data_IF_168575667505
#
_entry.id   IF_168575667505
#
_cell.length_a   1.000
_cell.length_b   1.000
_cell.length_c   1.000
_cell.angle_alpha   90.00
_cell.angle_beta   90.00
_cell.angle_gamma   90.00
#
_symmetry.space_group_name_H-M   'P 1'
#
loop_
_entity.id
_entity.type
_entity.pdbx_description
1 polymer ?
#
# COMPACT_ATOMS: atom_id res chain seq x y z
N UNK A 1 6.79 -26.53 -6.33
CA UNK A 1 5.47 -27.86 -7.33
C UNK A 1 4.28 -26.48 -7.85
N UNK A 2 3.73 -27.45 -8.49
CA UNK A 2 2.56 -26.89 -9.31
C UNK A 2 1.49 -27.33 -8.92
N UNK A 3 0.15 -26.59 -8.85
CA UNK A 3 -1.20 -27.37 -9.14
C UNK A 3 -1.98 -26.24 -9.66
N UNK A 4 -3.56 -27.03 -9.77
CA UNK A 4 -4.77 -26.40 -10.06
C UNK A 4 -5.68 -26.11 -9.19
N UNK A 5 -6.09 -24.90 -9.24
CA UNK A 5 -7.91 -24.91 -8.49
C UNK A 5 -8.66 -23.84 -9.20
N UNK A 6 -9.89 -24.34 -9.07
CA UNK A 6 -11.00 -23.67 -9.44
C UNK A 6 -12.03 -22.93 -8.48
N UNK A 7 -12.63 -22.11 -8.41
CA UNK A 7 -13.70 -21.54 -7.55
C UNK A 7 -14.94 -20.56 -8.56
N UNK A 8 -15.75 -19.84 -8.23
CA UNK A 8 -16.32 -19.03 -8.36
C UNK A 8 -16.17 -17.65 -8.75
N UNK A 9 -15.59 -17.56 -7.22
CA UNK A 9 -14.76 -16.20 -6.92
C UNK A 9 -13.15 -16.06 -6.08
N UNK A 10 -12.28 -15.78 -6.58
CA UNK A 10 -11.04 -15.52 -6.16
C UNK A 10 -11.37 -13.71 -6.08
N UNK A 11 -11.05 -14.41 -4.26
CA UNK A 11 -10.73 -12.64 -3.87
C UNK A 11 -9.07 -12.59 -3.26
N UNK A 12 -8.70 -11.27 -3.60
CA UNK A 12 -7.43 -11.29 -3.49
C UNK A 12 -7.07 -10.46 -2.72
N UNK A 13 -6.23 -10.38 -1.27
CA UNK A 13 -6.58 -9.63 -0.19
C UNK A 13 -7.41 -9.79 0.86
N UNK A 14 -6.96 -10.06 2.12
CA UNK A 14 -7.67 -10.47 2.93
C UNK A 14 -7.80 -9.20 3.91
N UNK A 15 -7.85 -7.85 3.43
CA UNK A 15 -7.91 -6.51 4.40
C UNK A 15 -9.40 -6.63 4.29
N UNK A 16 -9.83 -5.21 4.95
CA UNK A 16 -11.34 -5.16 5.36
C UNK A 16 -12.11 -5.46 4.03
N UNK A 17 -11.96 -4.99 2.89
CA UNK A 17 -12.60 -5.21 1.64
C UNK A 17 -12.69 -6.87 1.43
N UNK A 18 -11.60 -7.61 1.72
CA UNK A 18 -11.79 -8.42 1.27
C UNK A 18 -12.50 -9.86 2.11
N UNK A 19 -12.06 -9.85 3.51
CA UNK A 19 -12.60 -10.28 4.36
C UNK A 19 -14.36 -10.07 4.41
N UNK A 20 -15.10 -8.90 3.77
CA UNK A 20 -16.13 -8.40 4.04
C UNK A 20 -16.94 -9.20 2.42
N UNK A 21 -16.24 -9.14 1.60
CA UNK A 21 -16.33 -9.65 0.12
C UNK A 21 -16.73 -11.29 0.54
N UNK A 22 -15.30 -12.08 0.92
CA UNK A 22 -15.22 -13.55 1.29
C UNK A 22 -16.72 -14.12 2.08
N UNK A 23 -16.78 -13.11 3.42
CA UNK A 23 -17.90 -13.63 4.01
C UNK A 23 -19.43 -13.63 3.29
N UNK A 24 -19.49 -12.30 2.31
CA UNK A 24 -20.54 -12.28 1.58
C UNK A 24 -20.95 -13.26 0.96
N UNK A 25 -19.55 -13.65 -0.22
CA UNK A 25 -19.73 -14.76 -0.63
C UNK A 25 -19.74 -16.19 -0.22
N UNK A 26 -19.32 -16.60 0.72
CA UNK A 26 -18.89 -17.48 1.21
C UNK A 26 -20.36 -17.82 1.83
N UNK A 27 -20.91 -17.30 2.62
CA UNK A 27 -22.39 -16.88 3.28
C UNK A 27 -23.96 -17.47 1.78
N UNK A 28 -23.22 -16.88 0.88
CA UNK A 28 -23.95 -16.95 -0.48
C UNK A 28 -24.11 -18.34 -0.96
N UNK A 29 -22.80 -19.24 -0.23
CA UNK A 29 -22.72 -20.39 -0.89
C UNK A 29 -21.82 -20.88 -2.33
N UNK A 30 -21.58 -19.83 -2.87
CA UNK A 30 -20.18 -19.31 -4.16
C UNK A 30 -19.22 -20.52 -3.54
N UNK A 31 -18.24 -20.95 -4.25
CA UNK A 31 -17.24 -21.57 -4.37
C UNK A 31 -16.14 -20.29 -4.24
N UNK A 32 -15.71 -19.64 -2.96
CA UNK A 32 -14.52 -18.92 -2.75
C UNK A 32 -12.92 -19.23 -2.38
N UNK A 33 -12.12 -18.48 -2.84
CA UNK A 33 -10.77 -18.87 -2.43
C UNK A 33 -10.51 -17.33 -2.06
N UNK A 34 -10.05 -17.19 -1.17
CA UNK A 34 -9.26 -15.87 -0.38
C UNK A 34 -7.77 -16.10 -0.10
N UNK A 35 -7.48 -15.41 -0.88
CA UNK A 35 -5.68 -15.42 -0.84
C UNK A 35 -4.76 -13.97 -0.28
N UNK A 36 -4.15 -14.01 0.25
CA UNK A 36 -3.45 -12.92 1.27
C UNK A 36 -2.25 -13.84 1.34
N UNK A 37 -0.99 -12.09 0.83
CA UNK A 37 0.61 -12.64 1.09
C UNK A 37 1.08 -12.77 1.97
N UNK A 38 0.20 -12.10 3.28
CA UNK A 38 0.62 -12.15 4.71
C UNK A 38 0.01 -13.54 5.30
N UNK A 39 0.57 -13.70 6.78
CA UNK A 39 0.40 -15.21 7.62
C UNK A 39 -0.97 -14.71 8.23
N UNK A 40 -1.40 -13.34 8.56
CA UNK A 40 -2.49 -12.82 9.08
C UNK A 40 -3.57 -12.58 8.36
N UNK A 41 -4.68 -12.67 8.61
CA UNK A 41 -5.80 -12.39 7.65
C UNK A 41 -6.62 -11.42 8.25
N UNK A 42 -5.82 -10.00 7.88
CA UNK A 42 -6.38 -8.80 8.64
C UNK A 42 -6.24 -7.36 7.95
N UNK A 43 -5.23 -7.78 6.90
CA UNK A 43 -3.91 -6.24 6.18
C UNK A 43 -3.99 -5.41 6.82
N UNK A 44 -4.61 -3.63 6.91
CA UNK A 44 -4.10 -2.59 7.73
C UNK A 44 -4.73 -3.03 9.37
N UNK A 45 -6.13 -4.09 9.26
CA UNK A 45 -6.62 -4.08 10.99
C UNK A 45 -5.75 -4.39 12.42
N UNK A 46 -4.98 -4.95 11.88
CA UNK A 46 -3.49 -5.59 12.94
C UNK A 46 -2.81 -4.45 13.45
N UNK A 47 -2.71 -3.40 11.84
CA UNK A 47 -1.14 -2.33 12.51
C UNK A 47 -1.87 -0.98 12.37
N UNK A 48 -3.27 -0.76 12.62
CA UNK A 48 -4.28 0.04 13.16
C UNK A 48 -5.03 -0.05 14.39
N UNK A 49 -4.73 1.25 15.61
CA UNK A 49 -5.93 0.71 16.28
C UNK A 49 -7.14 1.76 16.31
N UNK A 50 -8.21 1.42 15.07
CA UNK A 50 -8.89 1.41 14.65
C UNK A 50 -10.16 0.53 15.77
N UNK A 51 -11.49 1.46 16.18
CA UNK A 51 -12.62 0.60 16.66
C UNK A 51 -13.64 0.65 15.64
N UNK A 52 -14.32 -1.08 15.83
CA UNK A 52 -15.08 -1.45 15.29
C UNK A 52 -16.46 -1.80 16.27
N UNK A 53 -17.09 -0.94 16.26
CA UNK A 53 -18.20 -0.97 17.66
C UNK A 53 -17.28 -1.47 18.78
N UNK A 54 -18.05 -2.61 19.43
CA UNK A 54 -17.60 -2.68 20.55
C UNK A 54 -16.11 -3.35 20.73
N UNK A 55 -15.28 -3.39 19.53
CA UNK A 55 -14.25 -4.41 19.29
C UNK A 55 -13.24 -3.97 18.95
N UNK A 56 -11.75 -4.26 18.76
CA UNK A 56 -10.86 -4.11 17.56
C UNK A 56 -11.15 -4.57 16.32
N UNK A 57 -10.61 -3.78 15.69
CA UNK A 57 -10.39 -4.46 13.92
C UNK A 57 -9.78 -5.86 13.97
N UNK A 58 -8.78 -5.69 14.49
CA UNK A 58 -8.42 -7.44 14.80
C UNK A 58 -9.01 -8.24 15.16
N UNK A 59 -9.82 -7.93 15.91
CA UNK A 59 -10.46 -9.40 16.93
C UNK A 59 -11.86 -9.60 15.91
N UNK A 60 -12.51 -8.76 14.79
CA UNK A 60 -13.35 -8.87 13.81
C UNK A 60 -12.87 -9.10 12.53
N UNK A 61 -11.49 -9.14 12.53
CA UNK A 61 -10.86 -10.29 11.54
C UNK A 61 -10.72 -11.51 11.68
N UNK A 62 -10.17 -11.89 13.00
CA UNK A 62 -9.85 -13.12 13.73
C UNK A 62 -11.10 -13.84 13.75
N UNK A 63 -12.22 -13.29 14.20
CA UNK A 63 -13.76 -13.95 14.17
C UNK A 63 -14.33 -14.04 12.68
N UNK A 64 -14.25 -12.90 11.69
CA UNK A 64 -14.42 -13.34 10.44
C UNK A 64 -13.81 -14.59 9.67
N UNK A 65 -12.51 -14.68 10.01
CA UNK A 65 -11.28 -15.68 9.41
C UNK A 65 -12.03 -17.43 10.25
N UNK A 66 -12.29 -17.05 11.02
CA UNK A 66 -12.49 -18.11 12.00
C UNK A 66 -13.79 -18.67 11.03
N UNK A 67 -15.09 -17.82 10.97
CA UNK A 67 -16.42 -18.13 10.13
C UNK A 67 -15.98 -18.84 9.16
N UNK A 68 -15.25 -17.57 7.90
CA UNK A 68 -14.49 -18.34 6.97
C UNK A 68 -14.22 -19.45 6.84
N UNK A 69 -13.11 -20.09 7.75
CA UNK A 69 -12.57 -21.39 7.69
C UNK A 69 -13.83 -22.67 7.98
N UNK A 70 -14.74 -22.20 8.33
CA UNK A 70 -15.94 -23.35 8.46
C UNK A 70 -16.87 -23.28 8.06
N UNK A 71 -16.67 -22.56 6.57
CA UNK A 71 -17.70 -22.48 5.49
C UNK A 71 -16.72 -24.02 4.59
N UNK A 72 -17.54 -24.63 4.39
CA UNK A 72 -16.59 -25.99 3.42
C UNK A 72 -16.77 -25.57 1.73
N UNK A 73 -17.80 -24.70 1.48
CA UNK A 73 -17.34 -23.61 0.28
C UNK A 73 -16.36 -22.22 -0.01
N UNK A 74 -15.72 -22.53 1.28
CA UNK A 74 -14.41 -21.40 1.11
C UNK A 74 -12.97 -22.00 1.15
N UNK A 75 -12.01 -21.56 0.66
CA UNK A 75 -10.56 -21.65 0.99
C UNK A 75 -9.87 -20.67 1.26
N UNK A 76 -9.23 -21.14 2.11
CA UNK A 76 -8.21 -19.56 2.78
C UNK A 76 -6.81 -20.40 2.29
N UNK A 77 -6.23 -19.55 1.47
CA UNK A 77 -5.06 -19.23 1.44
C UNK A 77 -4.40 -18.43 1.89
N UNK A 78 -3.83 -18.48 2.80
CA UNK A 78 -2.49 -17.52 3.82
C UNK A 78 -1.41 -17.92 3.19
N UNK A 79 0.14 -16.57 3.28
CA UNK A 79 1.16 -16.87 2.69
C UNK A 79 1.07 -16.77 0.65
N UNK A 80 0.17 -16.64 0.14
CA UNK A 80 0.11 -16.47 -1.12
C UNK A 80 -0.31 -15.75 -1.98
N UNK A 81 0.66 -15.13 -2.96
CA UNK A 81 0.69 -13.99 -3.33
C UNK A 81 0.33 -14.07 -4.71
N UNK A 82 -0.49 -13.73 -5.17
CA UNK A 82 -1.91 -13.71 -6.69
C UNK A 82 -0.66 -12.56 -7.50
N UNK A 83 0.31 -13.04 -8.31
CA UNK A 83 1.15 -12.44 -8.95
C UNK A 83 0.54 -12.05 -10.69
N UNK A 84 -0.45 -12.99 -11.39
CA UNK A 84 -0.69 -12.23 -12.44
C UNK A 84 -1.92 -12.58 -12.46
N UNK A 85 -2.44 -11.98 -13.40
CA UNK A 85 -3.83 -12.25 -13.83
C UNK A 85 -3.82 -12.00 -15.80
N UNK A 86 -3.96 -13.48 -16.33
CA UNK A 86 -4.18 -14.02 -17.32
C UNK A 86 -5.18 -14.00 -18.44
N UNK A 87 -5.67 -15.14 -19.37
CA UNK A 87 -6.72 -14.65 -20.20
C UNK A 87 -7.27 -15.73 -19.58
N UNK A 88 -8.79 -16.07 -19.90
CA UNK A 88 -9.95 -16.91 -19.72
C UNK A 88 -9.83 -17.27 -17.70
N UNK A 89 -9.78 -16.01 -17.25
CA UNK A 89 -10.16 -16.04 -15.93
C UNK A 89 -8.87 -16.58 -15.03
N UNK A 90 -8.03 -16.99 -15.74
CA UNK A 90 -6.49 -17.50 -14.77
C UNK A 90 -5.95 -16.75 -14.34
N UNK A 91 -5.56 -17.28 -12.76
CA UNK A 91 -4.86 -16.23 -11.99
C UNK A 91 -3.66 -17.24 -11.57
N UNK A 92 -2.39 -16.93 -11.94
CA UNK A 92 -1.10 -17.23 -11.22
C UNK A 92 -1.18 -16.62 -9.67
N UNK A 93 -0.64 -17.55 -8.82
CA UNK A 93 -0.35 -17.57 -7.22
C UNK A 93 0.59 -18.43 -6.68
N UNK A 94 1.50 -18.01 -6.01
CA UNK A 94 2.56 -18.43 -5.26
C UNK A 94 2.20 -18.67 -3.77
N UNK A 95 1.79 -19.56 -3.32
CA UNK A 95 1.42 -20.18 -2.18
C UNK A 95 3.37 -20.54 -1.32
N UNK A 96 3.66 -20.04 -0.39
CA UNK A 96 4.74 -19.79 0.52
C UNK A 96 4.26 -21.09 1.72
N UNK A 97 3.99 -22.55 1.25
CA UNK A 97 4.05 -23.60 2.19
C UNK A 97 4.81 -23.99 3.45
N UNK A 98 6.18 -23.76 3.18
CA UNK A 98 7.00 -24.12 4.61
C UNK A 98 8.30 -23.06 4.26
N UNK A 99 8.38 -22.06 3.41
CA UNK A 99 9.57 -21.35 3.25
C UNK A 99 10.06 -20.57 4.16
N UNK A 100 8.92 -20.27 4.68
CA UNK A 100 9.41 -19.36 6.22
C UNK A 100 9.81 -20.38 6.98
N UNK A 101 9.57 -21.67 6.88
CA UNK A 101 10.53 -22.51 8.20
C UNK A 101 11.86 -22.83 7.79
N UNK A 102 12.80 -23.34 8.46
CA UNK A 102 14.32 -23.24 8.76
C UNK A 102 14.46 -24.62 7.71
N UNK A 103 13.30 -25.34 8.24
CA UNK A 103 13.82 -26.84 7.76
C UNK A 103 12.39 -27.14 7.22
N UNK A 104 11.72 -27.52 6.12
CA UNK A 104 10.72 -27.93 5.53
C UNK A 104 10.30 -29.35 6.43
N UNK A 105 9.24 -29.47 6.27
CA UNK A 105 8.14 -30.59 6.38
C UNK A 105 8.66 -31.99 5.62
N UNK A 106 8.78 -33.19 5.85
CA UNK A 106 9.33 -34.05 5.34
C UNK A 106 7.98 -34.11 4.30
N UNK A 107 8.52 -34.22 3.08
CA UNK A 107 7.15 -34.77 1.58
C UNK A 107 6.10 -33.45 1.67
N UNK A 108 6.72 -32.01 2.42
CA UNK A 108 6.33 -30.85 2.07
C UNK A 108 6.79 -30.32 1.02
N UNK A 109 6.27 -29.26 0.46
CA UNK A 109 7.22 -28.25 -0.86
C UNK A 109 7.32 -27.30 -0.14
N UNK A 110 8.48 -26.52 -0.54
CA UNK A 110 8.68 -25.27 0.38
C UNK A 110 7.49 -24.33 -0.53
N UNK A 111 7.22 -24.10 -1.94
CA UNK A 111 6.54 -23.26 -2.43
C UNK A 111 5.63 -24.05 -3.40
N UNK A 112 4.14 -23.55 -3.42
CA UNK A 112 3.44 -23.80 -4.96
C UNK A 112 2.97 -22.59 -5.80
N UNK A 113 3.20 -23.13 -7.32
CA UNK A 113 2.70 -22.32 -8.15
C UNK A 113 1.64 -22.63 -8.47
N UNK A 114 0.22 -21.85 -7.95
CA UNK A 114 -1.12 -22.49 -8.44
C UNK A 114 -1.46 -21.44 -9.73
N UNK A 115 -1.98 -22.34 -10.56
CA UNK A 115 -2.79 -21.77 -11.33
C UNK A 115 -4.54 -21.97 -11.38
N UNK A 116 -4.90 -20.66 -10.62
CA UNK A 116 -6.68 -20.62 -10.20
C UNK A 116 -7.26 -20.00 -11.31
N UNK A 117 -7.83 -21.02 -11.86
CA UNK A 117 -9.38 -20.71 -12.90
C UNK A 117 -10.66 -20.16 -12.20
N UNK A 118 -11.19 -19.19 -12.25
CA UNK A 118 -12.53 -18.02 -11.56
C UNK A 118 -13.39 -17.99 -12.64
N UNK A 119 -14.68 -17.51 -12.37
CA UNK A 119 -15.54 -17.18 -12.99
C UNK A 119 -15.52 -15.54 -12.86
N UNK A 120 -15.06 -15.35 -11.84
CA UNK A 120 -14.84 -14.02 -11.63
C UNK A 120 -13.79 -13.33 -10.28
N UNK A 121 -13.04 -12.33 -10.07
CA UNK A 121 -12.22 -12.37 -9.15
C UNK A 121 -12.66 -10.61 -8.82
N UNK A 122 -12.20 -10.84 -7.57
CA UNK A 122 -12.32 -9.06 -6.99
C UNK A 122 -10.29 -8.51 -6.10
N UNK A 123 -10.03 -7.67 -6.50
CA UNK A 123 -9.01 -7.36 -5.88
C UNK A 123 -9.19 -6.30 -5.09
N UNK A 124 -8.79 -6.71 -3.89
CA UNK A 124 -8.26 -5.91 -2.61
C UNK A 124 -7.52 -5.98 -1.70
N UNK A 125 -6.65 -5.92 -2.95
CA UNK A 125 -5.08 -5.43 -2.59
C UNK A 125 -4.03 -3.94 -1.87
N UNK A 126 -5.72 -3.36 -1.53
CA UNK A 126 -5.19 -2.34 -0.47
C UNK A 126 -4.20 -1.37 -1.22
N UNK A 127 -3.27 -0.59 -0.59
CA UNK A 127 -2.47 0.77 -1.33
C UNK A 127 -1.34 0.26 -0.43
N UNK A 128 -0.36 0.69 -1.15
CA UNK A 128 1.30 0.88 -0.52
C UNK A 128 1.67 2.38 -0.47
N UNK A 129 1.56 2.78 0.72
CA UNK A 129 1.95 4.15 0.81
C UNK A 129 3.28 4.13 0.05
N UNK A 130 3.46 6.24 0.36
CA UNK A 130 4.79 6.68 -0.89
C UNK A 130 5.73 7.47 0.31
N UNK A 131 6.54 7.52 -0.03
CA UNK A 131 7.36 8.54 1.02
C UNK A 131 7.30 9.96 0.17
N UNK A 132 7.84 11.09 1.06
CA UNK A 132 8.54 12.78 0.59
C UNK A 132 9.66 12.42 0.35
N UNK A 133 10.48 12.89 -0.48
CA UNK A 133 12.09 12.75 -1.30
C UNK A 133 12.09 14.23 -0.50
N UNK A 134 13.17 14.47 -0.07
CA UNK A 134 14.25 15.41 1.39
C UNK A 134 15.62 15.35 1.09
N UNK A 135 16.29 16.36 1.61
CA UNK A 135 17.93 16.01 1.31
C UNK A 135 18.15 14.79 2.36
N UNK A 136 18.80 13.80 1.60
CA UNK A 136 19.65 12.80 2.32
C UNK A 136 18.80 11.81 3.46
N UNK A 137 17.65 11.44 2.47
CA UNK A 137 16.29 10.56 3.23
C UNK A 137 16.71 9.23 3.08
N UNK A 138 18.06 9.23 2.74
CA UNK A 138 18.15 7.15 2.53
C UNK A 138 18.83 7.05 4.10
N UNK A 139 18.80 7.87 4.86
CA UNK A 139 19.68 7.84 6.33
C UNK A 139 19.09 6.47 7.15
N UNK A 140 19.11 5.65 7.57
CA UNK A 140 18.88 4.54 8.39
C UNK A 140 18.51 5.12 9.66
N UNK A 141 16.82 4.87 9.84
CA UNK A 141 16.08 5.24 10.81
C UNK A 141 15.02 6.45 10.40
N UNK A 142 15.09 6.12 8.73
CA UNK A 142 13.69 7.24 7.87
C UNK A 142 13.44 6.11 7.45
N UNK A 143 11.68 5.50 7.35
CA UNK A 143 11.46 5.24 7.12
C UNK A 143 10.07 5.50 6.42
N UNK A 144 8.81 4.78 6.04
CA UNK A 144 7.63 4.83 5.75
C UNK A 144 6.87 4.94 7.23
N UNK A 145 6.02 5.93 7.70
CA UNK A 145 5.25 6.14 8.71
C UNK A 145 4.54 5.44 8.85
N UNK A 146 3.60 4.21 8.03
CA UNK A 146 3.01 3.12 8.22
C UNK A 146 3.18 1.97 8.47
N UNK A 147 4.54 1.72 8.01
CA UNK A 147 5.82 0.73 8.36
C UNK A 147 6.26 0.70 10.13
N UNK A 148 6.41 2.25 10.49
CA UNK A 148 6.58 2.57 12.10
C UNK A 148 5.47 1.91 13.05
N UNK A 149 4.39 2.41 12.14
CA UNK A 149 2.80 2.09 12.95
C UNK A 149 2.79 0.77 12.73
N UNK A 150 3.24 -0.10 11.92
CA UNK A 150 2.34 -1.71 12.21
C UNK A 150 3.86 -2.51 12.84
N UNK A 151 4.85 -1.54 12.75
CA UNK A 151 5.74 -2.46 14.20
C UNK A 151 5.12 -2.19 15.52
N UNK A 152 4.83 -0.86 16.02
CA UNK A 152 4.72 -0.80 16.79
C UNK A 152 3.28 -1.51 17.38
N UNK A 153 1.89 -1.45 16.77
CA UNK A 153 0.94 -2.31 16.85
C UNK A 153 1.22 -3.52 16.78
N UNK A 154 1.61 -4.02 15.06
CA UNK A 154 1.46 -5.91 15.38
C UNK A 154 2.95 -6.43 15.92
N UNK A 155 4.27 -5.83 16.87
CA UNK A 155 5.05 -6.58 17.35
C UNK A 155 5.21 -5.21 18.57
N UNK A 156 4.92 -4.83 18.96
CA UNK A 156 5.26 -3.78 19.80
C UNK A 156 7.20 -3.54 19.98
N UNK A 157 7.30 -3.08 18.39
CA UNK A 157 8.58 -2.23 18.64
C UNK A 157 8.49 -0.95 17.94
N UNK A 158 9.19 -0.41 18.63
CA UNK A 158 9.35 1.12 17.95
C UNK A 158 10.92 1.12 17.63
N UNK A 159 11.43 1.78 16.49
CA UNK A 159 12.99 2.21 15.53
C UNK A 159 13.12 2.90 16.54
N UNK A 160 12.80 3.62 17.34
CA UNK A 160 13.61 4.48 18.47
C UNK A 160 12.47 5.13 19.33
N UNK A 161 13.03 5.64 20.71
CA UNK A 161 12.53 6.03 21.80
C UNK A 161 11.89 7.28 21.56
N UNK A 162 12.43 8.37 20.68
CA UNK A 162 11.89 9.33 19.92
C UNK A 162 12.11 9.92 18.60
N UNK A 163 10.84 9.85 17.70
CA UNK A 163 10.63 10.03 16.50
C UNK A 163 9.89 11.18 16.52
N UNK A 164 10.22 11.55 15.08
CA UNK A 164 9.10 13.15 14.36
C UNK A 164 8.77 11.72 13.01
N UNK A 165 7.60 12.89 12.58
CA UNK A 165 6.31 12.44 10.94
C UNK A 165 6.46 13.58 10.62
N UNK A 166 6.91 13.07 9.52
CA UNK A 166 6.66 14.18 7.93
C UNK A 166 5.46 13.43 7.27
N UNK A 167 4.71 14.97 7.21
CA UNK A 167 3.56 14.41 6.57
C UNK A 167 3.20 15.08 5.86
N UNK A 168 2.14 15.30 4.29
CA UNK A 168 1.15 15.76 3.96
C UNK A 168 -0.36 15.21 3.37
N UNK A 169 -0.60 14.14 4.76
CA UNK A 169 -1.75 13.95 5.05
C UNK A 169 -2.35 12.95 6.37
N UNK A 170 -3.61 13.25 6.86
CA UNK A 170 -3.97 12.40 8.13
C UNK A 170 -3.62 11.30 8.84
N UNK A 171 -3.25 10.68 7.66
CA UNK A 171 -2.76 8.94 8.36
C UNK A 171 -1.50 8.93 8.87
N UNK A 172 -0.36 10.17 8.82
CA UNK A 172 0.66 10.78 9.21
C UNK A 172 0.49 11.11 10.76
N UNK A 173 -0.74 11.94 11.06
CA UNK A 173 -1.08 12.24 12.62
C UNK A 173 -1.51 10.92 13.32
N UNK A 174 -2.48 10.36 12.64
CA UNK A 174 -2.36 9.37 13.38
C UNK A 174 -1.64 7.81 13.61
N UNK A 175 -0.58 7.70 12.47
CA UNK A 175 0.80 7.21 13.44
C UNK A 175 1.27 7.74 14.13
N UNK A 176 1.38 9.31 14.49
CA UNK A 176 2.23 9.83 15.69
C UNK A 176 1.15 9.73 16.95
N UNK A 177 -0.16 9.74 16.64
CA UNK A 177 -1.56 9.02 18.04
C UNK A 177 -0.80 7.68 18.11
N UNK A 178 -1.08 7.00 17.43
CA UNK A 178 -1.05 4.90 18.20
C UNK A 178 0.89 5.29 18.50
N UNK A 179 1.71 5.93 18.04
CA UNK A 179 2.90 5.67 18.60
C UNK A 179 3.02 6.41 20.19
N UNK A 180 2.30 7.45 20.33
CA UNK A 180 2.55 8.22 21.21
C UNK A 180 1.72 7.40 22.60
N UNK A 181 0.51 6.95 21.99
CA UNK A 181 -0.18 6.19 23.21
C UNK A 181 0.18 4.87 23.71
N UNK A 182 1.34 4.55 22.58
CA UNK A 182 2.59 3.11 23.32
C UNK A 182 3.08 3.71 24.00
N UNK A 183 3.67 4.95 24.37
CA UNK A 183 4.64 5.60 25.07
C UNK A 183 5.68 6.22 24.07
N UNK A 184 5.58 5.79 22.90
CA UNK A 184 6.62 6.31 22.08
C UNK A 184 6.91 7.88 21.83
N UNK A 185 8.10 8.68 22.73
CA UNK A 185 7.88 10.08 22.55
C UNK A 185 7.76 10.53 21.09
N UNK A 186 7.22 11.64 20.85
CA UNK A 186 7.02 11.84 19.44
C UNK A 186 7.62 13.62 19.50
N UNK A 187 8.92 13.90 18.71
CA UNK A 187 9.64 14.89 19.02
C UNK A 187 8.95 15.91 17.92
N UNK A 188 8.14 15.76 16.74
CA UNK A 188 7.11 16.84 16.35
C UNK A 188 6.43 16.27 15.18
N UNK A 189 5.28 16.25 14.68
CA UNK A 189 4.68 15.86 13.59
C UNK A 189 4.87 17.02 12.58
N UNK A 190 5.64 16.91 11.36
CA UNK A 190 5.81 18.41 10.44
C UNK A 190 4.87 18.01 9.25
N UNK A 191 3.63 18.85 9.24
CA UNK A 191 2.93 18.89 8.07
C UNK A 191 3.28 20.19 7.06
N UNK A 192 3.07 19.54 6.17
CA UNK A 192 3.04 20.45 4.78
C UNK A 192 2.12 21.45 4.59
N UNK A 193 0.84 20.93 5.33
CA UNK A 193 -0.35 21.82 5.07
C UNK A 193 -0.22 22.56 6.56
N UNK A 194 -0.84 23.87 5.72
CA UNK A 194 -1.06 25.30 6.79
C UNK A 194 -1.87 25.11 7.92
N UNK A 195 -3.06 24.15 7.38
CA UNK A 195 -4.02 23.91 8.46
C UNK A 195 -4.23 22.66 8.87
N UNK A 196 -3.12 21.72 8.94
CA UNK A 196 -3.06 20.97 9.63
C UNK A 196 -3.56 20.61 10.45
N UNK A 197 -4.46 19.55 11.09
CA UNK A 197 -4.83 19.41 12.65
C UNK A 197 -3.40 19.55 13.70
N UNK A 198 -3.99 20.04 15.03
CA UNK A 198 -3.36 20.57 15.82
C UNK A 198 -3.23 18.74 17.16
N UNK A 199 -2.42 18.68 17.77
CA UNK A 199 -2.37 17.84 19.16
C UNK A 199 -2.05 18.71 20.38
N UNK A 200 -2.65 18.53 21.38
CA UNK A 200 -2.24 18.80 22.72
C UNK A 200 -1.17 18.52 23.32
N UNK A 201 -1.32 16.87 22.64
CA UNK A 201 -0.15 16.20 23.32
C UNK A 201 1.52 16.17 23.11
N UNK A 202 1.58 16.73 21.62
CA UNK A 202 2.90 16.66 21.33
C UNK A 202 2.80 17.86 20.19
N UNK A 203 4.03 18.74 19.60
CA UNK A 203 4.29 19.61 18.62
C UNK A 203 3.73 18.67 17.24
N UNK A 204 2.52 20.03 16.94
CA UNK A 204 3.04 19.58 15.39
C UNK A 204 3.57 21.42 14.89
N UNK A 205 3.95 21.18 13.44
CA UNK A 205 4.61 22.35 12.77
C UNK A 205 3.97 22.51 11.34
N UNK A 206 2.85 23.02 11.24
CA UNK A 206 1.62 22.98 10.12
C UNK A 206 2.22 24.15 9.46
N UNK A 207 2.51 23.81 8.00
CA UNK A 207 3.32 24.45 6.73
C UNK A 207 5.16 24.39 7.42
N UNK A 208 5.36 23.16 7.87
CA UNK A 208 6.67 22.79 7.90
C UNK A 208 7.26 21.91 6.96
N UNK A 209 8.19 21.64 6.92
CA UNK A 209 9.06 20.96 5.18
C UNK A 209 10.60 20.32 6.24
N UNK A 210 10.80 18.95 6.71
CA UNK A 210 11.85 18.74 6.84
C UNK A 210 12.96 18.79 5.27
N UNK A 211 13.84 19.19 5.76
CA UNK A 211 14.74 19.77 4.34
C UNK A 211 15.89 19.00 4.66
N UNK A 212 16.42 18.23 5.76
CA UNK A 212 17.27 17.35 5.70
C UNK A 212 17.69 16.71 7.39
N UNK A 213 18.55 15.44 6.73
CA UNK A 213 18.79 14.67 8.12
C UNK A 213 20.15 14.41 8.78
N UNK A 214 20.59 14.28 9.42
CA UNK A 214 21.65 14.68 9.96
C UNK A 214 22.21 12.86 11.13
N UNK A 215 23.63 12.34 11.15
CA UNK A 215 24.19 11.50 11.57
C UNK A 215 24.65 10.51 10.47
N UNK A 216 25.54 9.56 11.33
CA UNK A 216 26.47 8.69 10.58
C UNK A 216 26.19 7.57 10.32
N UNK A 217 25.72 6.65 11.36
CA UNK A 217 25.42 5.45 11.15
C UNK A 217 23.85 5.37 11.24
N UNK A 218 23.46 6.48 11.78
CA UNK A 218 21.63 5.98 11.74
C UNK A 218 21.35 7.37 12.15
N UNK A 219 20.24 8.05 12.01
CA UNK A 219 19.76 9.05 11.94
C UNK A 219 19.78 9.52 13.37
N UNK A 220 20.31 11.12 14.00
CA UNK A 220 20.25 11.44 15.46
C UNK A 220 19.57 12.77 15.29
N UNK A 221 19.35 13.66 13.92
CA UNK A 221 18.25 15.05 14.28
C UNK A 221 17.67 15.16 12.70
N UNK A 222 16.74 15.96 12.51
CA UNK A 222 16.26 16.52 11.01
C UNK A 222 16.76 17.83 11.77
N UNK A 223 16.51 18.50 10.38
CA UNK A 223 16.45 20.28 9.96
C UNK A 223 14.79 20.29 9.26
N UNK A 224 14.33 20.98 9.81
CA UNK A 224 12.88 21.67 9.66
C UNK A 224 12.56 22.87 8.88
N UNK A 225 12.46 23.10 7.85
CA UNK A 225 11.98 24.72 7.58
C UNK A 225 10.78 25.00 8.32
N UNK A 226 11.03 26.21 8.63
CA UNK A 226 9.44 26.79 9.87
C UNK A 226 8.78 27.57 8.43
N UNK A 227 7.46 27.17 8.65
CA UNK A 227 6.34 28.37 7.98
C UNK A 227 6.43 30.00 7.79
N UNK A 228 7.15 30.30 9.26
CA UNK A 228 7.51 32.09 9.34
C UNK A 228 9.05 32.12 8.64
N UNK A 229 9.32 31.41 8.04
CA UNK A 229 11.19 31.19 7.42
C UNK A 229 11.89 30.79 8.91
N UNK A 230 13.38 31.06 8.31
CA UNK A 230 14.21 30.28 9.45
C UNK A 230 14.24 28.93 9.70
N UNK A 231 14.86 27.87 10.07
CA UNK A 231 15.44 26.63 10.20
C UNK A 231 15.57 26.53 11.52
N UNK A 232 15.03 25.02 11.86
CA UNK A 232 15.29 24.34 13.47
C UNK A 232 15.61 22.91 13.44
N UNK A 233 16.75 22.78 14.37
CA UNK A 233 16.71 21.68 14.16
C UNK A 233 16.29 20.49 15.21
N UNK A 234 15.17 19.29 15.15
CA UNK A 234 15.02 18.44 16.16
C UNK A 234 15.82 17.16 16.06
N UNK A 235 15.78 16.82 17.67
CA UNK A 235 16.46 15.53 17.94
C UNK A 235 15.24 14.07 17.89
N UNK A 236 15.89 13.66 16.96
CA UNK A 236 14.87 12.08 17.04
C UNK A 236 16.25 11.05 16.50
N UNK A 237 15.68 9.52 16.85
CA UNK A 237 16.36 8.38 16.27
C UNK A 237 15.72 7.70 15.21
N UNK A 238 14.48 8.16 14.64
CA UNK A 238 13.76 8.13 13.71
C UNK A 238 12.97 8.90 13.05
N UNK A 239 12.46 8.84 12.01
CA UNK A 239 11.38 9.52 11.29
C UNK A 239 10.84 8.47 10.23
N UNK A 240 9.41 8.99 10.92
CA UNK A 240 8.42 8.48 9.54
C UNK A 240 7.80 9.81 8.49
N UNK A 241 7.70 8.83 7.24
CA UNK A 241 7.59 9.64 6.05
C UNK A 241 5.91 8.87 5.25
N UNK A 242 5.25 10.22 5.28
CA UNK A 242 3.60 10.18 5.11
C UNK A 242 3.25 10.50 3.62
N UNK A 243 3.49 10.13 2.68
CA UNK A 243 3.90 11.01 1.44
C UNK A 243 2.23 10.68 0.51
N UNK A 244 1.43 9.74 1.04
CA UNK A 244 0.02 9.45 0.49
C UNK A 244 0.18 8.18 0.30
N UNK A 245 -1.22 7.38 -0.27
CA UNK A 245 -1.07 6.08 -1.03
C UNK A 245 -1.30 6.05 -2.31
N UNK A 246 -0.62 4.61 -2.89
CA UNK A 246 -0.83 4.42 -4.13
C UNK A 246 -1.72 3.32 -4.15
N UNK A 247 -3.21 2.95 -4.66
CA UNK A 247 -3.61 1.60 -5.40
C UNK A 247 -2.83 0.55 -5.56
N UNK A 248 -3.19 -0.12 -5.25
CA UNK A 248 -2.33 -1.42 -5.50
C UNK A 248 -3.03 -2.21 -6.60
N UNK A 249 -2.82 -1.72 -7.72
CA UNK A 249 -3.78 -1.93 -9.60
C UNK A 249 -3.15 -2.74 -10.49
N UNK A 250 -1.72 -3.44 -10.42
CA UNK A 250 -0.71 -4.32 -11.17
C UNK A 250 -2.22 -5.33 -12.00
N UNK A 251 -2.34 -5.96 -11.05
CA UNK A 251 -3.98 -6.99 -11.91
C UNK A 251 -4.22 -6.41 -13.19
N UNK A 252 -5.06 -5.29 -12.51
CA UNK A 252 -5.79 -4.62 -13.85
C UNK A 252 -4.86 -4.42 -15.18
N UNK A 253 -3.81 -4.30 -14.65
CA UNK A 253 -3.42 -3.46 -16.11
C UNK A 253 -2.47 -4.76 -16.55
N UNK A 254 -2.85 -5.87 -16.29
CA UNK A 254 -1.80 -6.77 -17.01
C UNK A 254 -2.45 -7.29 -18.42
N UNK A 255 -3.96 -6.99 -18.93
CA UNK A 255 -4.66 -6.71 -20.05
C UNK A 255 -4.65 -5.33 -20.72
N UNK A 256 -3.05 -4.68 -20.79
CA UNK A 256 -3.16 -3.56 -21.15
C UNK A 256 -4.00 -2.71 -20.52
N UNK A 257 -4.58 -2.40 -19.50
CA UNK A 257 -5.26 -2.05 -19.30
C UNK A 257 -4.32 -0.87 -18.37
N UNK A 258 -4.52 0.61 -18.55
CA UNK A 258 -4.15 1.78 -17.76
C UNK A 258 -4.59 2.01 -16.90
N UNK A 259 -3.89 2.85 -15.68
CA UNK A 259 -3.99 3.73 -14.10
C UNK A 259 -5.07 4.43 -14.47
N UNK A 260 -5.99 5.26 -14.04
CA UNK A 260 -6.73 6.17 -14.02
C UNK A 260 -6.17 7.19 -13.27
N UNK A 261 -6.01 8.69 -12.98
CA UNK A 261 -6.10 9.63 -12.23
C UNK A 261 -6.79 9.50 -11.21
N UNK A 262 -7.10 9.86 -9.83
CA UNK A 262 -7.68 9.63 -9.09
C UNK A 262 -7.22 11.01 -8.47
N UNK A 263 -7.74 12.40 -8.56
CA UNK A 263 -7.31 13.39 -7.96
C UNK A 263 -7.56 13.57 -6.49
N UNK A 264 -8.40 13.32 -6.23
CA UNK A 264 -8.59 13.36 -4.07
C UNK A 264 -7.60 12.34 -3.71
N UNK A 265 -7.56 11.64 -4.17
CA UNK A 265 -6.19 11.16 -3.82
C UNK A 265 -4.70 11.37 -3.77
N UNK A 266 -4.46 11.93 -5.00
CA UNK A 266 -3.57 12.35 -5.83
C UNK A 266 -2.31 10.92 -6.41
N UNK A 267 -3.32 9.92 -6.55
CA UNK A 267 -2.42 8.81 -7.01
C UNK A 267 -3.42 7.74 -8.22
N UNK A 268 -2.59 7.02 -9.22
CA UNK A 268 -3.27 6.04 -10.04
C UNK A 268 -4.09 5.22 -9.72
N UNK A 269 -5.47 4.96 -9.66
CA UNK A 269 -6.42 3.94 -9.23
C UNK A 269 -6.42 3.00 -10.64
N UNK A 270 -7.30 1.74 -10.17
CA UNK A 270 -7.61 0.83 -11.08
C UNK A 270 -7.64 1.37 -12.63
N UNK A 271 -7.67 0.33 -13.86
CA UNK A 271 -7.82 0.63 -15.13
C UNK A 271 -9.52 0.42 -15.17
N UNK A 272 -10.01 1.49 -16.21
CA UNK A 272 -11.12 1.91 -16.51
C UNK A 272 -12.07 -0.24 -17.53
N UNK A 273 -10.37 -0.22 -18.05
CA UNK A 273 -10.52 -1.18 -18.84
C UNK A 273 -9.19 -2.41 -18.11
N UNK A 274 -9.69 -3.91 -17.76
CA UNK A 274 -9.07 -4.47 -17.26
C UNK A 274 -9.12 -5.61 -17.52
N UNK A 275 -8.81 -7.03 -17.24
CA UNK A 275 -9.35 -8.19 -16.95
C UNK A 275 -10.82 -8.42 -17.08
N UNK A 276 -11.60 -9.33 -17.85
CA UNK A 276 -12.89 -9.30 -18.03
C UNK A 276 -13.19 -9.86 -16.72
N UNK A 277 -14.10 -9.54 -16.08
CA UNK A 277 -14.97 -10.24 -14.43
C UNK A 277 -13.51 -9.89 -13.55
N UNK A 278 -12.47 -9.01 -13.34
CA UNK A 278 -11.58 -8.40 -12.32
C UNK A 278 -11.90 -7.25 -12.09
N UNK A 279 -12.92 -7.32 -10.38
CA UNK A 279 -13.51 -6.16 -9.43
C UNK A 279 -12.72 -5.29 -8.80
N UNK A 280 -12.55 -4.87 -8.46
CA UNK A 280 -11.55 -3.85 -7.79
C UNK A 280 -12.26 -3.14 -6.27
N UNK A 281 -12.06 -3.21 -5.14
CA UNK A 281 -12.55 -3.00 -4.06
C UNK A 281 -11.65 -2.35 -3.08
N UNK A 282 -11.99 -1.39 -1.99
CA UNK A 282 -11.44 -0.87 -1.12
C UNK A 282 -10.26 0.01 -1.21
N UNK A 283 -9.18 0.08 -0.72
CA UNK A 283 -8.16 1.05 -0.82
C UNK A 283 -7.12 1.14 -2.61
N UNK A 284 -7.40 -0.06 -3.09
CA UNK A 284 -7.26 -0.44 -3.86
C UNK A 284 -8.00 0.42 -5.14
N UNK A 285 -9.29 0.53 -4.99
CA UNK A 285 -10.27 1.45 -5.65
C UNK A 285 -10.17 2.68 -5.65
N UNK A 286 -9.33 3.31 -4.40
CA UNK A 286 -8.91 4.51 -4.26
C UNK A 286 -9.68 4.61 -2.76
N UNK A 287 -10.49 4.05 -2.40
CA UNK A 287 -11.53 4.75 -0.66
C UNK A 287 -9.98 3.75 0.20
N UNK A 288 -9.78 5.40 0.54
CA UNK A 288 -8.69 4.93 1.79
C UNK A 288 -9.56 4.64 3.32
N UNK A 289 -10.67 5.19 3.30
CA UNK A 289 -11.43 4.70 4.52
C UNK A 289 -11.80 3.44 4.92
N UNK A 290 -11.48 2.79 5.94
CA UNK A 290 -11.61 1.61 6.45
C UNK A 290 -13.43 1.00 6.47
N UNK A 291 -14.32 1.89 6.56
CA UNK A 291 -15.50 1.94 6.24
C UNK A 291 -16.41 1.47 4.69
N UNK A 292 -15.60 2.79 3.97
CA UNK A 292 -15.27 2.57 2.36
C UNK A 292 -14.61 0.94 2.18
N UNK A 293 -14.20 0.65 2.84
CA UNK A 293 -13.36 -0.30 2.34
C UNK A 293 -14.35 -1.96 2.45
N UNK A 294 -14.64 -1.54 4.05
CA UNK A 294 -15.90 -3.00 4.35
C UNK A 294 -16.81 -2.70 3.08
N UNK A 295 -17.70 -1.65 3.59
CA UNK A 295 -19.04 -1.20 2.28
C UNK A 295 -18.59 -1.85 0.36
N UNK A 296 -17.21 -1.26 0.12
CA UNK A 296 -17.39 -1.44 -1.37
C UNK A 296 -16.81 -2.86 -1.44
N UNK A 297 -16.40 -3.81 -0.45
CA UNK A 297 -16.23 -5.63 -0.40
C UNK A 297 -17.56 -6.05 -0.67
N UNK A 298 -18.29 -5.73 0.18
CA UNK A 298 -19.86 -6.18 0.36
C UNK A 298 -20.29 -5.91 -0.78
N UNK A 299 -20.23 -5.02 -1.20
CA UNK A 299 -21.46 -4.35 -2.47
C UNK A 299 -21.20 -5.52 -3.89
N UNK A 300 -19.63 -5.33 -3.58
CA UNK A 300 -18.66 -5.75 -5.27
C UNK A 300 -19.39 -7.28 -5.10
N UNK A 301 -18.99 -7.66 -3.77
CA UNK A 301 -19.30 -9.57 -4.15
C UNK A 301 -20.88 -9.66 -4.43
N UNK A 302 -22.00 -9.10 -3.24
CA UNK A 302 -23.42 -8.91 -3.52
C UNK A 302 -23.51 -8.81 -5.29
N UNK A 303 -22.54 -8.12 -5.57
CA UNK A 303 -23.43 -7.61 -7.05
C UNK A 303 -22.46 -8.53 -8.37
N UNK A 304 -21.41 -8.99 -8.13
CA UNK A 304 -21.34 -10.22 -8.89
C UNK A 304 -22.43 -11.74 -8.61
N UNK A 305 -22.55 -11.99 -7.11
CA UNK A 305 -23.21 -12.61 -6.83
C UNK A 305 -24.59 -12.67 -8.02
N UNK A 306 -25.36 -11.71 -7.84
CA UNK A 306 -26.56 -11.52 -8.36
C UNK A 306 -26.30 -11.84 -9.63
N UNK A 307 -25.38 -11.40 -10.24
CA UNK A 307 -24.97 -11.19 -11.82
C UNK A 307 -24.56 -13.16 -12.38
N UNK A 308 -24.30 -13.96 -11.31
CA UNK A 308 -23.90 -15.13 -11.36
C UNK A 308 -25.17 -16.42 -11.08
N UNK A 309 -26.57 -15.59 -10.53
CA UNK A 309 -27.42 -16.47 -10.44
C UNK A 309 -27.24 -16.87 -8.70
N UNK A 310 -26.17 -16.15 -7.38
CA UNK A 310 -26.48 -16.63 -6.21
C UNK A 310 -27.43 -15.68 -5.76
N UNK A 311 -28.26 -15.76 -4.23
CA UNK A 311 -28.40 -15.61 -3.43
C UNK A 311 -27.94 -14.62 -2.28
N UNK A 312 -27.07 -13.09 -2.72
CA UNK A 312 -26.47 -12.57 -1.97
C UNK A 312 -27.88 -11.89 -0.94
N UNK A 313 -27.24 -12.36 0.43
CA UNK A 313 -28.19 -11.56 1.64
C UNK A 313 -27.17 -9.84 2.34
N UNK A 314 -28.19 -9.06 2.68
CA UNK A 314 -26.97 -7.82 2.97
C UNK A 314 -26.10 -8.61 4.40
N UNK A 315 -24.52 -8.25 4.01
CA UNK A 315 -23.87 -8.43 5.34
C UNK A 315 -24.52 -7.24 6.34
N UNK A 316 -24.60 -7.15 7.09
CA UNK A 316 -24.50 -6.46 8.65
C UNK A 316 -22.56 -6.21 8.84
N UNK A 317 -22.16 -4.67 8.71
CA UNK A 317 -21.01 -4.72 8.35
C UNK A 317 -21.05 -3.86 9.86
N UNK A 318 -19.66 -4.14 10.94
CA UNK A 318 -19.40 -3.23 11.94
C UNK A 318 -19.65 -1.65 12.11
N UNK A 319 -19.77 -0.47 12.49
CA UNK A 319 -19.78 0.64 12.02
C UNK A 319 -17.99 0.53 12.63
N UNK A 320 -17.39 1.49 11.69
CA UNK A 320 -15.89 1.67 11.41
C UNK A 320 -16.11 2.77 11.56
N UNK A 321 -14.69 3.71 12.26
CA UNK A 321 -14.29 4.86 11.89
C UNK A 321 -14.00 5.16 10.63
N UNK A 322 -13.63 6.35 10.11
CA UNK A 322 -13.19 6.50 8.99
C UNK A 322 -13.87 7.70 7.96
N UNK A 323 -13.25 8.80 8.50
CA UNK A 323 -13.31 9.83 8.05
C UNK A 323 -12.14 9.94 6.52
N UNK A 324 -12.70 10.38 5.31
CA UNK A 324 -11.79 10.31 4.26
C UNK A 324 -10.06 11.12 4.58
N UNK A 325 -9.55 10.18 4.40
CA UNK A 325 -7.99 10.89 4.26
C UNK A 325 -7.68 11.52 3.65
N UNK A 326 -7.28 12.99 4.00
CA UNK A 326 -7.15 14.05 3.28
C UNK A 326 -5.32 13.90 3.01
N UNK A 327 -5.55 14.04 1.52
CA UNK A 327 -3.89 13.91 1.29
C UNK A 327 -3.84 15.31 0.22
N UNK A 328 -2.55 16.17 0.44
CA UNK A 328 -2.07 17.31 -0.39
C UNK A 328 -0.87 16.49 -0.94
N UNK A 329 -1.24 16.95 -2.73
CA UNK A 329 0.04 16.46 -3.38
C UNK A 329 1.08 17.31 -3.00
N UNK A 330 2.49 16.31 -2.14
CA UNK A 330 3.82 17.13 -2.13
C UNK A 330 4.50 15.57 -2.18
N UNK A 331 5.40 15.96 -3.07
CA UNK A 331 6.13 15.06 -3.67
C UNK A 331 8.05 14.98 -3.05
N UNK A 332 7.98 16.16 -3.18
CA UNK A 332 9.73 16.67 -2.61
C UNK A 332 9.96 17.69 -2.14
N UNK A 333 10.73 18.00 -1.85
CA UNK A 333 11.35 19.16 -0.78
C UNK A 333 12.21 20.36 -1.58
N UNK A 334 11.48 21.49 -2.15
CA UNK A 334 12.28 22.05 -3.20
C UNK A 334 13.83 22.35 -2.77
N UNK A 335 14.75 22.37 -3.67
CA UNK A 335 16.05 22.91 -3.30
C UNK A 335 17.34 22.27 -3.06
N UNK A 336 16.55 20.63 -2.70
CA UNK A 336 17.36 19.36 -2.25
C UNK A 336 18.52 19.00 -2.89
N UNK A 337 19.37 18.63 -3.02
CA UNK A 337 20.01 18.32 -3.88
C UNK A 337 20.56 16.50 -4.40
N UNK A 338 20.52 15.84 -3.18
CA UNK A 338 20.06 14.63 -2.35
C UNK A 338 19.04 13.85 -2.07
N UNK A 339 18.43 14.53 -3.24
CA UNK A 339 16.88 13.65 -2.56
C UNK A 339 16.74 12.45 -3.27
N UNK A 340 16.39 11.07 -2.67
CA UNK A 340 16.37 10.28 -3.24
C UNK A 340 14.69 9.40 -3.65
N UNK A 341 14.35 9.39 -4.75
CA UNK A 341 13.35 8.59 -5.09
C UNK A 341 13.48 6.87 -5.33
N UNK A 342 14.11 6.35 -6.07
CA UNK A 342 14.40 5.17 -5.44
C UNK A 342 15.59 4.79 -5.44
N UNK A 343 15.62 4.22 -4.05
CA UNK A 343 16.86 3.72 -2.94
C UNK A 343 17.27 2.61 -3.20
N UNK A 344 16.18 1.62 -4.27
CA UNK A 344 17.28 0.52 -4.82
C UNK A 344 17.89 0.51 -6.49
N UNK A 345 17.69 1.52 -6.84
CA UNK A 345 18.47 2.02 -8.00
C UNK A 345 19.43 3.62 -8.17
N UNK A 346 19.48 3.90 -6.81
CA UNK A 346 19.71 5.02 -6.43
C UNK A 346 19.75 6.69 -7.42
N UNK A 347 18.53 6.24 -7.86
CA UNK A 347 17.73 7.55 -8.20
C UNK A 347 17.46 9.28 -7.47
N UNK A 348 17.64 10.07 -7.77
CA UNK A 348 17.45 11.10 -7.29
C UNK A 348 16.89 12.01 -7.77
N UNK A 349 16.24 12.78 -7.07
CA UNK A 349 15.87 13.86 -7.95
C UNK A 349 16.59 15.10 -9.30
N UNK A 350 17.66 14.98 -8.57
CA UNK A 350 18.55 15.29 -9.81
C UNK A 350 18.79 14.80 -10.52
N UNK A 351 18.52 13.14 -10.26
CA UNK A 351 18.89 12.88 -11.72
C UNK A 351 17.88 12.78 -13.05
N UNK A 352 16.66 13.20 -12.41
CA UNK A 352 15.32 13.38 -13.02
C UNK A 352 15.01 14.33 -13.88
N UNK A 353 15.44 15.58 -12.97
CA UNK A 353 16.46 16.74 -13.58
C UNK A 353 16.97 16.81 -14.92
N UNK A 354 18.53 16.25 -14.95
CA UNK A 354 19.11 15.58 -15.49
C UNK A 354 18.69 14.78 -16.94
N UNK A 355 17.96 14.05 -16.61
CA UNK A 355 16.98 13.51 -18.01
C UNK A 355 16.25 14.63 -18.54
N UNK A 356 15.70 15.12 -17.83
CA UNK A 356 14.73 16.13 -18.47
C UNK A 356 15.46 17.16 -19.42
N UNK A 357 16.81 17.96 -18.74
CA UNK A 357 18.13 18.49 -19.82
C UNK A 357 18.28 17.79 -20.71
N UNK A 358 18.78 16.67 -20.89
CA UNK A 358 18.73 15.63 -21.98
C UNK A 358 17.66 15.48 -23.23
N UNK A 359 16.82 16.35 -22.96
CA UNK A 359 15.46 15.29 -23.40
C UNK A 359 14.79 14.66 -23.27
N UNK A 360 15.26 13.55 -22.28
CA UNK A 360 14.38 12.45 -22.26
C UNK A 360 12.59 12.87 -21.24
N UNK A 361 12.11 13.47 -22.06
CA UNK A 361 10.89 13.98 -21.20
C UNK A 361 9.90 12.77 -21.15
N UNK A 362 9.61 11.51 -21.52
CA UNK A 362 8.89 11.13 -21.21
C UNK A 362 8.95 9.89 -19.65
N UNK A 363 7.88 9.60 -19.40
CA UNK A 363 8.28 8.52 -18.57
C UNK A 363 9.09 7.52 -18.86
N UNK A 364 8.58 7.12 -19.71
CA UNK A 364 9.32 5.66 -20.28
C UNK A 364 10.73 5.56 -21.11
N UNK A 365 11.63 6.76 -21.39
CA UNK A 365 12.71 7.14 -21.28
C UNK A 365 13.36 7.77 -20.30
N UNK A 366 12.74 8.38 -19.33
CA UNK A 366 13.29 8.57 -17.48
C UNK A 366 13.79 7.20 -17.43
N UNK A 367 12.80 6.34 -17.07
CA UNK A 367 12.85 5.17 -16.58
C UNK A 367 13.97 4.33 -17.33
N UNK A 368 13.77 4.26 -18.56
CA UNK A 368 15.43 3.79 -19.19
C UNK A 368 16.80 4.17 -19.02
N UNK A 369 16.55 5.76 -19.42
CA UNK A 369 17.96 6.81 -18.44
C UNK A 369 18.45 6.47 -16.97
N UNK A 370 17.59 6.80 -16.17
CA UNK A 370 17.79 6.94 -14.85
C UNK A 370 17.66 5.70 -14.13
N UNK A 371 17.29 4.19 -14.94
CA UNK A 371 16.69 2.98 -13.94
C UNK A 371 15.42 3.01 -13.07
N UNK A 372 15.23 4.41 -12.85
CA UNK A 372 13.92 4.45 -12.07
C UNK A 372 12.90 3.30 -11.99
N UNK A 373 12.82 3.20 -11.07
CA UNK A 373 11.28 1.72 -10.93
C UNK A 373 12.10 0.67 -11.99
N UNK A 374 13.25 0.20 -12.45
CA UNK A 374 13.33 -1.02 -12.85
C UNK A 374 13.80 -2.09 -12.03
N UNK A 375 14.13 -1.78 -10.66
CA UNK A 375 13.92 -2.89 -9.24
C UNK A 375 12.83 -3.88 -9.62
N UNK A 376 13.52 -4.73 -8.75
CA UNK A 376 12.53 -5.74 -8.29
C UNK A 376 11.05 -5.71 -7.70
N UNK A 377 10.43 -4.45 -7.23
CA UNK A 377 9.69 -3.23 -6.27
C UNK A 377 8.72 -3.14 -7.43
N UNK A 378 9.53 -2.97 -9.25
CA UNK A 378 8.83 -2.20 -10.26
C UNK A 378 8.63 -0.38 -9.38
N UNK A 379 9.19 -0.18 -9.15
CA UNK A 379 9.04 1.37 -8.54
C UNK A 379 7.80 1.60 -7.54
N UNK A 380 7.69 0.79 -6.96
CA UNK A 380 6.31 0.66 -6.29
C UNK A 380 5.83 1.96 -4.91
N UNK A 381 7.34 2.54 -4.59
CA UNK A 381 7.12 3.82 -3.45
C UNK A 381 8.07 5.19 -4.32
N UNK A 382 8.82 4.38 -5.62
CA UNK A 382 9.64 5.46 -6.40
C UNK A 382 8.70 6.43 -7.36
N UNK A 383 7.92 5.34 -8.08
CA UNK A 383 7.29 5.92 -9.60
C UNK A 383 6.61 7.00 -9.61
N UNK A 384 5.70 7.77 -8.48
CA UNK A 384 5.01 8.56 -8.46
C UNK A 384 5.64 9.85 -8.32
N UNK A 385 6.80 9.83 -7.18
CA UNK A 385 7.82 10.69 -7.07
C UNK A 385 8.37 11.34 -8.40
N UNK A 386 8.90 10.25 -9.61
CA UNK A 386 9.30 10.71 -10.75
C UNK A 386 8.26 11.04 -11.52
N UNK A 387 7.48 10.48 -11.85
CA UNK A 387 6.52 10.93 -12.46
C UNK A 387 6.08 12.93 -12.39
N UNK A 388 5.59 13.15 -10.73
CA UNK A 388 5.79 14.18 -10.33
C UNK A 388 6.57 14.99 -10.80
N UNK A 389 7.62 14.60 -10.58
CA UNK A 389 8.71 16.05 -10.64
C UNK A 389 8.86 16.03 -11.82
N UNK A 390 8.97 15.24 -13.28
CA UNK A 390 8.82 15.40 -14.88
C UNK A 390 7.44 16.31 -15.32
N UNK A 391 6.31 15.92 -14.66
CA UNK A 391 5.04 16.97 -14.78
C UNK A 391 5.73 17.86 -14.62
N UNK A 392 5.85 18.75 -13.47
CA UNK A 392 6.93 19.63 -13.26
C UNK A 392 7.42 20.27 -14.01
N UNK A 393 8.50 19.64 -14.10
CA UNK A 393 9.99 20.21 -15.27
C UNK A 393 8.89 20.70 -16.66
N UNK A 394 8.22 19.53 -17.48
CA UNK A 394 7.36 19.75 -18.36
C UNK A 394 6.37 21.05 -18.50
N UNK A 395 6.03 21.24 -17.35
CA UNK A 395 4.33 22.12 -17.18
C UNK A 395 3.54 21.44 -17.67
N UNK A 396 3.46 20.26 -17.16
CA UNK A 396 2.33 19.19 -17.66
C UNK A 396 1.89 18.95 -16.73
N UNK A 397 -0.13 18.01 -16.59
CA UNK A 397 -0.48 17.41 -15.54
C UNK A 397 0.34 16.22 -15.48
N UNK A 398 -0.07 15.37 -13.76
CA UNK A 398 0.95 14.43 -13.35
C UNK A 398 0.03 13.14 -14.94
N UNK A 399 -0.93 13.27 -14.79
CA UNK A 399 -2.05 12.49 -16.05
C UNK A 399 -1.54 12.28 -17.34
N UNK A 400 -1.17 13.73 -17.55
CA UNK A 400 -0.66 13.75 -18.89
C UNK A 400 0.77 13.35 -19.28
N UNK A 401 1.69 12.71 -18.19
CA UNK A 401 3.08 12.78 -18.38
C UNK A 401 2.76 11.15 -18.55
N UNK A 402 1.79 10.59 -17.89
CA UNK A 402 1.40 9.67 -17.74
C UNK A 402 1.85 8.28 -16.96
N UNK A 403 1.61 7.34 -16.56
CA UNK A 403 2.18 6.17 -15.69
C UNK A 403 2.95 4.97 -16.73
N UNK A 404 3.75 4.23 -16.09
CA UNK A 404 4.65 2.88 -16.42
C UNK A 404 3.39 1.62 -15.89
N UNK A 405 3.58 0.97 -16.44
CA UNK A 405 2.65 -0.63 -16.51
C UNK A 405 3.21 -1.52 -15.60
N UNK A 406 2.52 -1.81 -14.71
CA UNK A 406 3.05 -3.10 -14.02
C UNK A 406 3.03 -4.64 -14.28
N UNK A 407 4.15 -5.69 -14.58
CA UNK A 407 3.92 -6.51 -15.41
C UNK A 407 4.24 -7.42 -14.08
N UNK A 408 3.66 -9.04 -14.79
CA UNK A 408 3.68 -10.30 -13.89
C UNK A 408 4.87 -10.64 -13.99
N UNK A 409 5.76 -10.99 -12.87
CA UNK A 409 5.43 -10.96 -11.54
C UNK A 409 5.18 -9.77 -10.73
N UNK A 410 4.51 -9.02 -10.29
CA UNK A 410 4.39 -8.04 -9.28
C UNK A 410 4.98 -7.80 -7.82
N UNK A 411 5.01 -9.07 -7.37
CA UNK A 411 5.55 -8.83 -6.33
C UNK A 411 7.32 -9.96 -6.82
N UNK A 412 8.18 -10.16 -6.27
CA UNK A 412 9.74 -10.58 -6.84
C UNK A 412 9.31 -12.01 -6.52
N UNK A 413 9.64 -12.82 -7.68
CA UNK A 413 9.66 -14.44 -7.49
C UNK A 413 10.48 -14.90 -8.48
N UNK A 414 11.03 -16.16 -7.15
CA UNK A 414 12.12 -16.73 -8.34
C UNK A 414 12.06 -17.46 -8.84
N UNK A 415 13.02 -17.83 -9.63
CA UNK A 415 12.92 -18.43 -11.27
C UNK A 415 12.26 -19.77 -11.05
N UNK A 416 13.41 -20.24 -9.96
CA UNK A 416 12.93 -21.59 -9.27
C UNK A 416 11.80 -22.14 -8.79
N UNK A 417 10.68 -20.71 -9.21
CA UNK A 417 9.03 -21.53 -8.26
C UNK A 417 8.44 -21.58 -9.72
N UNK A 418 8.81 -21.45 -11.03
CA UNK A 418 8.20 -21.22 -12.51
C UNK A 418 8.73 -22.50 -12.88
N UNK A 419 10.09 -23.07 -12.19
CA UNK A 419 10.82 -23.93 -12.90
C UNK A 419 10.44 -25.74 -13.02
#
# INVERSE_FOLDING_TARGET
>A
DRGFLHCDLLIIGAGPAGLAAALTAGRAGSQVILADEDFTLDGRLNSEQLAFGDQSGADWAAQTVAELASLPNVRIMARTTVLGAFDHGIFGALERVSDHLPQPAPGKPRQVLWRIYTKGSLLCAGATERPIAFENNDRPGIMLAGAMRSYANRWAVTPAQRVAVFTNNDDGHQTAADLHAKGVAIAAVIDVRPDAPLSGDYEVIAGGQVINSRGRLGLKSIEVALPGGGKRQLSCGALGVAGGWNPNVHLTSHHRGRPEWLPQIAAFGPAAEGPKALRVAGAAKGDLSTAGALRGGADEAASWLRENGFRASRLELPEAEGAPISITPFWAVKGCNRAWLDQQNDVTVKDVKLAHQENFVSVEHLKRYTTLGMATDQGKTSNMGGLAIMAELTGKAIPEVGTTIFRPPYTATVIGAFG
#
